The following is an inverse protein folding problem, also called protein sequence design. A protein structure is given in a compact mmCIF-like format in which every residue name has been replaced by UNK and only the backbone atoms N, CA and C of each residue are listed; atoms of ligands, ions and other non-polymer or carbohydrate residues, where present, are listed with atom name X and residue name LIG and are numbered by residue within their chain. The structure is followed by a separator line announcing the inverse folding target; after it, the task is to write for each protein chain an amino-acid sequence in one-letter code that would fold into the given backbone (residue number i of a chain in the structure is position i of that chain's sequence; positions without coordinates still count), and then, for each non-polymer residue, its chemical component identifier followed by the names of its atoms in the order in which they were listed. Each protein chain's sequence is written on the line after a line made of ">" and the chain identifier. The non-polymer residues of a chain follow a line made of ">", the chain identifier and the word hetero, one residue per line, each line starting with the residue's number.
data_IF_110519266709
#
_entry.id   IF_110519266709
#
_cell.length_a   1.000
_cell.length_b   1.000
_cell.length_c   1.000
_cell.angle_alpha   90.00
_cell.angle_beta   90.00
_cell.angle_gamma   90.00
#
_symmetry.space_group_name_H-M   'P 1'
#
loop_
_entity.id
_entity.type
_entity.pdbx_description
1 polymer ?
#
# COMPACT_ATOMS: atom_id res chain seq x y z
N UNK A 1 6.79 -0.63 -32.79
CA UNK A 1 6.27 -1.10 -33.49
C UNK A 1 5.33 -1.97 -32.84
N UNK A 2 3.49 -2.40 -33.66
CA UNK A 2 2.98 -3.00 -33.27
C UNK A 2 3.50 -4.28 -31.74
N UNK A 3 3.04 -4.60 -30.52
CA UNK A 3 3.80 -5.51 -29.99
C UNK A 3 2.25 -6.59 -29.68
N UNK A 4 2.40 -7.46 -30.16
CA UNK A 4 1.57 -8.83 -30.35
C UNK A 4 1.35 -9.54 -28.74
N UNK A 5 0.51 -9.08 -27.89
CA UNK A 5 0.30 -9.89 -26.46
C UNK A 5 -0.89 -10.47 -26.44
N UNK A 6 -1.15 -11.52 -25.05
CA UNK A 6 -2.29 -12.02 -25.29
C UNK A 6 -2.91 -11.40 -23.82
N UNK A 7 -4.35 -11.66 -24.38
CA UNK A 7 -5.36 -10.84 -23.46
C UNK A 7 -5.25 -11.63 -22.10
N UNK A 8 -5.61 -10.75 -20.91
CA UNK A 8 -5.44 -11.73 -19.75
C UNK A 8 -6.59 -12.08 -19.78
N UNK A 9 -8.09 -11.71 -19.89
CA UNK A 9 -9.16 -11.91 -19.87
C UNK A 9 -10.05 -13.36 -20.84
N UNK A 10 -9.59 -13.54 -21.81
CA UNK A 10 -9.47 -14.47 -22.64
C UNK A 10 -8.89 -14.93 -23.09
N UNK A 11 -7.26 -14.50 -22.82
CA UNK A 11 -6.43 -15.78 -23.43
C UNK A 11 -6.13 -15.45 -25.44
N UNK A 12 -7.00 -14.68 -26.13
CA UNK A 12 -6.33 -14.57 -27.43
C UNK A 12 -5.67 -13.67 -27.92
N UNK A 13 -4.36 -13.67 -28.82
CA UNK A 13 -3.11 -12.77 -28.87
C UNK A 13 -4.08 -12.35 -29.44
N UNK A 14 -3.56 -10.61 -29.35
CA UNK A 14 -3.94 -9.86 -30.01
C UNK A 14 -3.14 -8.46 -30.33
N UNK A 15 -3.21 -7.29 -31.38
CA UNK A 15 -1.94 -6.67 -31.04
C UNK A 15 -2.45 -5.62 -30.59
N UNK A 16 -1.57 -4.85 -29.84
CA UNK A 16 -1.36 -4.06 -28.62
C UNK A 16 -1.47 -2.73 -29.58
N UNK A 17 -2.99 -2.31 -29.45
CA UNK A 17 -3.02 -0.86 -30.02
C UNK A 17 -2.92 0.53 -28.83
N UNK A 18 -4.40 0.04 -27.73
CA UNK A 18 -4.33 0.88 -26.29
C UNK A 18 -5.10 -0.01 -25.46
N UNK A 19 -4.85 -0.15 -23.81
CA UNK A 19 -5.15 -0.57 -22.80
C UNK A 19 -4.56 -1.91 -22.61
N UNK A 20 -4.67 -2.30 -21.79
CA UNK A 20 -4.64 -4.24 -20.96
C UNK A 20 -5.37 -5.30 -21.85
N UNK A 21 -6.09 -4.71 -22.48
CA UNK A 21 -7.39 -6.22 -22.85
C UNK A 21 -7.57 -5.73 -24.50
N UNK A 22 -7.77 -6.91 -25.13
CA UNK A 22 -8.15 -7.22 -26.55
C UNK A 22 -9.56 -6.56 -26.46
N UNK A 23 -9.67 -6.09 -28.11
CA UNK A 23 -10.90 -4.95 -28.46
C UNK A 23 -12.31 -5.60 -28.06
N UNK A 24 -12.21 -6.97 -28.07
CA UNK A 24 -13.67 -7.67 -27.62
C UNK A 24 -13.96 -7.70 -26.29
N UNK A 25 -12.70 -8.24 -25.41
CA UNK A 25 -13.19 -8.05 -23.96
C UNK A 25 -13.27 -6.62 -23.72
N UNK A 26 -12.72 -5.50 -24.07
CA UNK A 26 -12.79 -4.07 -23.68
C UNK A 26 -14.33 -3.45 -24.10
N UNK A 27 -14.80 -4.22 -25.26
CA UNK A 27 -16.43 -3.89 -25.61
C UNK A 27 -17.30 -4.68 -24.53
N UNK A 28 -16.86 -5.79 -23.86
CA UNK A 28 -17.66 -6.66 -23.16
C UNK A 28 -17.85 -5.61 -21.14
N UNK A 29 -16.22 -5.24 -21.40
CA UNK A 29 -16.19 -4.07 -20.20
C UNK A 29 -17.16 -3.04 -20.21
N UNK A 30 -17.07 -2.52 -21.17
CA UNK A 30 -17.92 -0.89 -21.34
C UNK A 30 -19.72 -1.41 -21.50
N UNK A 31 -19.74 -2.44 -22.02
CA UNK A 31 -21.06 -3.00 -22.37
C UNK A 31 -21.69 -3.11 -20.54
N UNK A 32 -20.72 -3.99 -19.32
CA UNK A 32 -21.00 -4.43 -18.23
C UNK A 32 -21.09 -2.55 -17.46
N UNK A 33 -20.11 -1.76 -17.89
CA UNK A 33 -20.00 -0.85 -16.84
C UNK A 33 -21.29 0.30 -17.48
N UNK A 34 -21.89 0.58 -18.43
CA UNK A 34 -22.80 1.15 -18.78
C UNK A 34 -24.23 0.16 -18.02
N UNK A 35 -24.03 -1.20 -17.90
CA UNK A 35 -25.14 -1.64 -16.98
C UNK A 35 -24.89 -1.21 -15.67
N UNK A 36 -23.98 -0.52 -15.26
CA UNK A 36 -23.99 -0.71 -14.02
C UNK A 36 -23.97 1.02 -13.42
N UNK A 37 -23.36 1.67 -14.47
CA UNK A 37 -23.92 3.16 -14.56
C UNK A 37 -25.42 3.19 -14.59
N UNK A 38 -26.29 2.52 -15.33
CA UNK A 38 -27.52 3.13 -15.78
C UNK A 38 -28.67 2.21 -14.10
N UNK A 39 -28.55 1.64 -13.42
CA UNK A 39 -28.50 0.96 -12.08
C UNK A 39 -28.28 2.18 -10.99
N UNK A 40 -26.98 2.20 -10.85
CA UNK A 40 -27.00 3.06 -9.84
C UNK A 40 -27.56 4.37 -10.19
N UNK A 41 -27.86 5.19 -11.16
CA UNK A 41 -28.48 6.37 -11.52
C UNK A 41 -29.53 6.37 -11.07
N UNK A 42 -29.97 4.95 -11.27
CA UNK A 42 -31.94 5.13 -10.39
C UNK A 42 -31.73 4.62 -9.38
N UNK A 43 -30.64 3.93 -8.48
CA UNK A 43 -30.41 3.89 -7.05
C UNK A 43 -29.43 4.39 -6.10
N UNK A 44 -29.48 5.68 -6.16
CA UNK A 44 -27.73 5.94 -5.71
C UNK A 44 -27.95 5.54 -4.22
N UNK A 45 -26.01 5.18 -4.15
CA UNK A 45 -25.71 4.88 -2.72
C UNK A 45 -26.04 3.31 -2.59
N UNK A 46 -26.11 2.75 -3.73
CA UNK A 46 -26.09 1.17 -3.51
C UNK A 46 -24.95 0.40 -2.90
N UNK A 47 -24.35 -0.70 -2.43
CA UNK A 47 -23.22 -1.65 -2.05
C UNK A 47 -22.55 -2.32 -3.89
N UNK A 48 -21.39 -1.83 -3.48
CA UNK A 48 -21.02 -2.60 -5.08
C UNK A 48 -21.41 -3.54 -5.45
N UNK A 49 -21.83 -4.63 -4.09
CA UNK A 49 -21.93 -6.14 -3.87
C UNK A 49 -23.06 -6.35 -4.57
N UNK A 50 -23.96 -5.66 -4.13
CA UNK A 50 -25.47 -5.40 -4.45
C UNK A 50 -25.66 -5.13 -6.01
N UNK A 51 -24.98 -4.16 -6.42
CA UNK A 51 -25.08 -3.74 -8.21
C UNK A 51 -23.75 -5.22 -9.02
N UNK A 52 -23.40 -5.35 -8.20
CA UNK A 52 -22.77 -7.33 -9.26
C UNK A 52 -23.55 -7.70 -9.33
N UNK A 53 -24.76 -8.43 -8.08
CA UNK A 53 -25.91 -9.39 -8.07
C UNK A 53 -26.43 -8.68 -9.23
N UNK A 54 -26.99 -7.25 -8.94
CA UNK A 54 -28.03 -7.01 -10.03
C UNK A 54 -27.49 -7.17 -11.63
N UNK A 55 -26.77 -6.71 -11.66
CA UNK A 55 -26.10 -6.45 -13.33
C UNK A 55 -25.43 -8.01 -13.93
N UNK A 56 -25.58 -8.70 -13.01
CA UNK A 56 -24.72 -10.22 -12.94
C UNK A 56 -23.06 -9.64 -13.81
N UNK A 57 -22.62 -8.55 -12.97
CA UNK A 57 -21.15 -8.73 -13.52
C UNK A 57 -20.25 -8.87 -12.05
N UNK A 58 -18.44 -9.45 -12.40
CA UNK A 58 -17.95 -9.82 -11.51
C UNK A 58 -17.55 -8.31 -10.24
N UNK A 59 -17.78 -8.38 -8.93
CA UNK A 59 -17.12 -7.65 -7.90
C UNK A 59 -16.10 -6.78 -8.97
N UNK A 60 -14.91 -7.82 -8.93
CA UNK A 60 -13.77 -7.10 -9.18
C UNK A 60 -13.62 -6.46 -9.95
N UNK A 61 -14.02 -6.47 -11.42
CA UNK A 61 -14.51 -5.66 -12.49
C UNK A 61 -14.88 -4.11 -12.29
N UNK A 62 -16.41 -4.59 -10.97
CA UNK A 62 -16.92 -2.97 -10.68
C UNK A 62 -15.80 -2.43 -9.75
N UNK A 63 -14.86 -2.98 -9.05
CA UNK A 63 -14.12 -2.32 -8.07
C UNK A 63 -12.72 -1.98 -9.04
N UNK A 64 -12.20 -2.82 -10.10
CA UNK A 64 -11.68 -1.92 -11.22
C UNK A 64 -12.32 -0.56 -11.49
N UNK A 65 -13.02 -0.09 -11.82
CA UNK A 65 -13.73 0.43 -12.51
C UNK A 65 -14.17 2.27 -11.66
N UNK A 66 -14.34 1.43 -10.06
CA UNK A 66 -14.22 2.42 -8.91
C UNK A 66 -12.97 2.88 -8.49
N UNK A 67 -11.79 1.94 -8.46
CA UNK A 67 -10.75 2.75 -8.47
C UNK A 67 -9.86 3.80 -9.43
N UNK A 68 -10.19 2.98 -11.10
CA UNK A 68 -10.26 3.99 -11.97
C UNK A 68 -11.14 5.79 -12.26
N UNK A 69 -11.97 5.64 -10.80
CA UNK A 69 -13.02 6.88 -10.61
C UNK A 69 -13.78 6.94 -11.40
N UNK A 70 -14.10 5.92 -12.13
CA UNK A 70 -15.50 6.15 -13.70
C UNK A 70 -16.61 6.69 -12.71
N UNK A 71 -16.80 6.11 -11.43
CA UNK A 71 -18.54 6.79 -10.89
C UNK A 71 -18.14 7.99 -10.64
N UNK A 72 -16.67 8.48 -9.73
CA UNK A 72 -16.85 9.74 -9.25
C UNK A 72 -16.84 10.45 -10.50
N UNK A 73 -16.08 10.56 -11.38
CA UNK A 73 -16.62 11.06 -12.69
C UNK A 73 -17.68 11.73 -13.16
N UNK A 74 -18.86 11.07 -12.77
CA UNK A 74 -20.01 11.13 -12.88
C UNK A 74 -21.75 11.44 -12.25
N UNK A 75 -20.50 11.41 -10.73
CA UNK A 75 -21.41 11.68 -9.64
C UNK A 75 -22.08 11.17 -9.33
N UNK A 76 -21.64 9.50 -9.07
CA UNK A 76 -22.95 8.89 -8.81
C UNK A 76 -22.21 7.94 -7.68
N UNK A 77 -22.89 7.66 -6.16
CA UNK A 77 -22.66 7.36 -5.04
C UNK A 77 -22.76 6.21 -5.23
N UNK A 78 -21.46 5.42 -4.82
CA UNK A 78 -21.71 3.82 -4.76
C UNK A 78 -20.59 3.29 -3.18
N UNK A 79 -21.50 2.34 -2.49
CA UNK A 79 -20.39 2.58 -1.35
C UNK A 79 -19.74 1.37 -1.96
N UNK A 80 -18.26 1.11 -1.75
CA UNK A 80 -17.17 0.26 -1.91
C UNK A 80 -16.13 -0.17 -0.47
N UNK A 81 -15.70 -1.06 -0.10
CA UNK A 81 -14.55 -1.07 0.95
C UNK A 81 -13.32 -0.17 0.81
N UNK A 82 -12.91 0.36 1.26
CA UNK A 82 -11.17 1.08 1.37
C UNK A 82 -10.57 -0.14 1.10
N UNK A 83 -9.45 0.37 -0.05
CA UNK A 83 -8.18 -0.32 -0.12
C UNK A 83 -7.01 -0.81 1.26
N UNK A 84 -7.16 -0.09 2.16
CA UNK A 84 -6.11 -0.07 3.19
C UNK A 84 -6.71 -0.75 3.95
N UNK A 85 -7.96 -0.17 4.93
CA UNK A 85 -8.82 -0.82 6.27
C UNK A 85 -10.04 -1.38 6.01
N UNK A 86 -10.60 -1.62 4.27
CA UNK A 86 -11.64 -1.98 4.65
C UNK A 86 -13.37 -1.15 4.58
N UNK A 87 -12.99 -0.28 5.08
CA UNK A 87 -13.97 0.79 5.64
C UNK A 87 -15.13 0.89 4.38
N UNK A 88 -15.89 0.99 4.29
CA UNK A 88 -17.15 1.28 3.73
C UNK A 88 -16.69 2.93 3.01
N UNK A 89 -16.76 3.13 1.94
CA UNK A 89 -16.25 4.91 1.44
C UNK A 89 -17.19 5.00 0.38
N UNK A 90 -17.88 5.67 -0.13
CA UNK A 90 -18.73 6.89 -1.20
C UNK A 90 -17.55 7.02 -2.07
N UNK A 91 -16.78 7.91 -1.99
CA UNK A 91 -15.95 8.09 -3.15
C UNK A 91 -14.48 8.00 -2.73
N UNK A 92 -13.18 7.85 -4.04
CA UNK A 92 -12.16 7.97 -3.70
C UNK A 92 -11.56 5.95 -3.43
N UNK A 93 -10.24 5.97 -3.33
CA UNK A 93 -9.42 4.77 -3.00
C UNK A 93 -9.56 4.23 -2.06
N UNK A 94 -9.13 5.51 -1.19
CA UNK A 94 -9.02 4.96 0.27
C UNK A 94 -9.64 6.00 1.34
N UNK A 95 -9.89 5.90 2.13
CA UNK A 95 -11.49 6.51 2.93
C UNK A 95 -9.95 8.09 3.79
N UNK A 96 -11.11 9.03 4.12
CA UNK A 96 -10.17 10.06 4.68
C UNK A 96 -9.16 9.62 5.64
N UNK A 97 -9.47 9.02 6.90
CA UNK A 97 -8.33 8.67 7.88
C UNK A 97 -7.30 7.89 7.25
N UNK A 98 -7.34 7.15 6.05
CA UNK A 98 -6.00 6.71 5.57
C UNK A 98 -5.56 7.75 4.88
N UNK A 99 -5.62 8.49 4.32
CA UNK A 99 -5.17 9.52 3.67
C UNK A 99 -4.38 10.21 4.53
N UNK A 100 -5.04 11.17 5.51
CA UNK A 100 -4.58 11.57 6.48
C UNK A 100 -3.22 10.70 7.84
N UNK A 101 -3.33 9.32 8.18
CA UNK A 101 -2.38 8.48 8.14
C UNK A 101 -1.31 8.56 7.43
N UNK A 102 -1.53 8.43 6.21
CA UNK A 102 -0.59 8.66 4.60
C UNK A 102 0.22 9.66 4.71
N UNK A 103 -0.68 10.43 4.92
CA UNK A 103 0.38 12.03 4.88
C UNK A 103 1.19 12.52 5.95
N UNK A 104 0.68 12.28 7.12
CA UNK A 104 1.43 11.91 8.65
C UNK A 104 3.04 11.48 8.44
N UNK A 105 2.63 10.05 7.89
CA UNK A 105 4.09 9.03 7.42
C UNK A 105 4.72 9.69 6.84
N UNK A 106 4.27 10.49 5.77
CA UNK A 106 5.14 10.73 4.45
C UNK A 106 5.95 12.31 5.04
N UNK A 107 5.45 13.06 5.73
CA UNK A 107 5.58 14.24 6.43
C UNK A 107 7.17 13.65 7.52
N UNK A 108 6.84 12.79 8.03
CA UNK A 108 7.71 11.88 9.26
C UNK A 108 8.94 11.81 8.56
N UNK A 109 9.07 11.04 7.46
CA UNK A 109 9.82 10.64 6.46
C UNK A 109 10.58 11.52 6.08
N UNK A 110 10.04 12.36 5.57
CA UNK A 110 10.80 13.17 4.85
C UNK A 110 11.52 14.09 5.97
N UNK A 111 11.13 14.54 7.11
CA UNK A 111 11.74 15.00 8.16
C UNK A 111 13.06 14.35 8.33
N UNK A 112 12.74 13.01 8.58
CA UNK A 112 14.20 11.83 9.02
C UNK A 112 15.16 11.88 7.98
N UNK A 113 14.82 12.02 6.55
CA UNK A 113 15.23 12.51 5.22
C UNK A 113 16.30 13.43 5.50
N UNK A 114 15.94 14.82 5.52
CA UNK A 114 16.24 16.27 5.62
C UNK A 114 17.55 15.74 6.92
N UNK A 115 16.87 15.18 7.86
CA UNK A 115 18.10 15.24 8.90
C UNK A 115 19.06 14.13 8.78
N UNK A 116 19.11 13.29 8.01
CA UNK A 116 19.65 11.96 7.66
C UNK A 116 20.61 12.50 5.99
N UNK A 117 20.82 14.16 5.89
CA UNK A 117 21.77 14.65 4.82
C UNK A 117 22.79 15.32 5.89
N UNK A 118 23.36 14.06 6.59
CA UNK A 118 24.83 13.63 7.16
C UNK A 118 25.48 14.45 5.64
N UNK A 119 26.33 15.20 6.02
CA UNK A 119 27.39 15.48 4.99
C UNK A 119 28.09 14.46 5.24
N UNK A 120 28.53 13.60 3.76
CA UNK A 120 29.32 13.01 3.28
C UNK A 120 30.40 13.49 3.58
N UNK A 121 31.47 12.88 4.59
CA UNK A 121 32.62 13.31 4.41
C UNK A 121 33.69 12.57 3.27
N UNK A 122 34.44 13.72 3.22
CA UNK A 122 35.78 14.15 1.85
C UNK A 122 36.67 12.73 2.85
N UNK A 123 36.58 11.29 1.59
CA UNK A 123 37.64 10.24 1.97
C UNK A 123 38.69 10.91 0.96
N UNK A 124 39.92 11.05 1.76
CA UNK A 124 40.80 11.18 0.95
C UNK A 124 41.83 10.34 -0.15
N UNK A 125 42.18 10.39 -1.20
CA UNK A 125 42.68 9.49 -2.12
C UNK A 125 42.95 8.02 -1.94
N UNK A 126 43.93 8.13 -0.60
CA UNK A 126 44.83 7.40 0.22
C UNK A 126 43.72 6.22 1.41
N UNK A 127 42.59 6.95 0.95
CA UNK A 127 41.75 5.60 2.16
C UNK A 127 41.51 6.32 3.27
N UNK A 128 42.05 7.22 3.79
CA UNK A 128 41.96 8.16 4.86
C UNK A 128 40.98 9.19 4.93
N UNK A 129 40.06 9.31 6.06
CA UNK A 129 39.56 10.76 6.24
C UNK A 129 39.87 12.37 6.28
N UNK A 130 39.39 13.61 5.95
CA UNK A 130 40.09 14.48 5.57
C UNK A 130 39.90 15.10 6.94
N UNK A 131 39.15 14.71 7.94
CA UNK A 131 39.03 14.82 9.22
C UNK A 131 38.74 13.72 10.35
N UNK A 132 39.15 14.20 11.49
CA UNK A 132 38.87 13.32 12.91
C UNK A 132 37.33 13.10 13.24
N UNK A 133 36.54 11.75 13.04
CA UNK A 133 35.03 11.62 13.64
C UNK A 133 35.17 12.19 14.82
N UNK A 134 34.34 13.37 14.80
CA UNK A 134 33.72 14.14 16.04
C UNK A 134 32.47 13.46 16.16
N UNK A 135 32.28 12.70 17.26
CA UNK A 135 30.79 12.02 17.55
C UNK A 135 29.60 13.49 17.88
N UNK A 136 28.77 12.68 16.92
CA UNK A 136 27.26 13.78 17.43
C UNK A 136 27.78 13.90 19.38
N UNK A 137 27.01 15.39 19.52
CA UNK A 137 27.20 15.31 20.72
C UNK A 137 26.61 14.26 22.07
N UNK A 138 26.95 13.48 23.04
CA UNK A 138 26.89 12.85 24.44
C UNK A 138 25.61 13.59 24.96
N UNK A 139 24.59 13.21 24.27
CA UNK A 139 23.36 12.91 24.82
C UNK A 139 22.68 11.87 25.49
N UNK A 140 23.08 10.79 24.55
CA UNK A 140 22.54 9.19 24.74
C UNK A 140 23.52 8.25 25.18
N UNK A 141 24.55 8.72 25.74
CA UNK A 141 25.57 7.84 26.35
C UNK A 141 24.92 7.32 27.79
N UNK A 142 23.99 8.15 28.77
CA UNK A 142 23.38 7.94 29.94
C UNK A 142 22.57 7.25 29.20
N UNK A 143 21.76 7.29 28.12
CA UNK A 143 20.24 6.80 28.00
C UNK A 143 20.54 5.36 27.54
N UNK A 144 21.89 5.26 26.85
CA UNK A 144 22.07 3.82 25.63
C UNK A 144 22.00 2.82 27.33
N UNK A 145 23.07 3.12 28.38
CA UNK A 145 23.15 2.50 29.44
C UNK A 145 22.29 2.09 30.33
N UNK A 146 21.14 3.30 30.31
CA UNK A 146 19.78 2.82 31.09
C UNK A 146 19.11 1.73 30.65
N UNK A 147 18.76 2.45 29.30
CA UNK A 147 17.83 1.59 27.86
C UNK A 147 18.74 0.06 28.54
N UNK A 148 20.10 -0.90 28.53
CA UNK A 148 20.49 -1.70 28.34
C UNK A 148 20.24 -2.02 29.79
N UNK A 149 20.26 -2.27 30.43
CA UNK A 149 20.13 -1.99 32.05
C UNK A 149 18.92 -2.07 32.49
N UNK A 150 17.45 -1.51 31.62
CA UNK A 150 16.39 -1.98 31.51
C UNK A 150 16.24 -3.47 31.15
N UNK A 151 16.32 -3.47 29.80
CA UNK A 151 16.46 -4.95 29.17
C UNK A 151 17.17 -6.30 29.80
N UNK A 152 18.08 -5.84 30.24
CA UNK A 152 19.10 -6.88 31.29
C UNK A 152 18.12 -7.66 32.70
N UNK A 153 17.27 -6.70 32.91
CA UNK A 153 16.15 -6.58 33.99
C UNK A 153 15.59 -7.18 33.69
N UNK A 154 14.78 -6.86 32.83
CA UNK A 154 13.22 -8.12 31.79
C UNK A 154 13.82 -9.16 31.19
N UNK A 155 15.24 -9.48 31.13
CA UNK A 155 15.59 -10.59 30.49
C UNK A 155 15.78 -11.74 31.49
N UNK A 156 16.07 -11.00 32.68
CA UNK A 156 16.27 -11.98 34.32
C UNK A 156 14.90 -12.60 34.67
N UNK A 157 13.87 -12.29 34.79
CA UNK A 157 12.65 -12.56 34.62
C UNK A 157 11.71 -12.73 34.59
N UNK A 158 12.20 -13.54 32.44
CA UNK A 158 11.60 -14.34 32.06
C UNK A 158 12.23 -15.85 31.34
N UNK A 159 13.34 -16.31 32.18
CA UNK A 159 13.95 -17.15 32.02
C UNK A 159 13.59 -17.88 33.32
N UNK A 160 12.44 -18.87 33.09
CA UNK A 160 12.18 -20.15 33.66
C UNK A 160 13.09 -21.21 32.81
N UNK A 161 14.07 -21.54 34.00
CA UNK A 161 14.83 -22.82 33.16
C UNK A 161 14.11 -23.82 32.90
N UNK A 162 13.85 -24.57 31.53
CA UNK A 162 12.74 -25.87 31.58
C UNK A 162 14.35 -26.49 31.13
N UNK A 163 15.47 -26.88 32.03
CA UNK A 163 16.39 -28.40 31.35
C UNK A 163 15.95 -28.93 32.37
N UNK A 164 15.41 -30.13 32.14
CA UNK A 164 15.66 -31.45 32.56
C UNK A 164 16.71 -31.90 32.37
N UNK A 165 17.08 -32.32 33.68
CA UNK A 165 18.23 -32.97 33.87
C UNK A 165 18.23 -34.36 32.89
N UNK A 166 18.96 -35.08 32.16
CA UNK A 166 19.23 -35.98 31.52
C UNK A 166 20.79 -36.60 31.53
N UNK A 167 20.95 -37.98 31.90
CA UNK A 167 22.21 -37.91 32.72
C UNK A 167 22.75 -39.07 31.01
N UNK A 168 24.05 -38.87 29.97
CA UNK A 168 24.34 -39.01 29.01
C UNK A 168 25.30 -40.14 29.14
N UNK A 169 25.01 -41.75 29.03
CA UNK A 169 25.93 -43.09 28.87
C UNK A 169 26.49 -42.39 27.49
#
# INVERSE_FOLDING_TARGET
>A
MPEVKSCPDCGKLYVKFAGAVCPACRAIRQEQLNAAIGLVKSRPGLALREVGRLCGVSEKVLLDFAEEGTFRRLDLSVSYPCRFCSAPIDNGTICSRCSEELTRHILDLRGKLEQDNTEWRPVQTSGRYASAHVPVRENDATSRKESLLDILSQQSKKRKSHRHYGVIR
#
